data_IF_913627785337
#
_entry.id   IF_913627785337
#
_cell.length_a   1.000
_cell.length_b   1.000
_cell.length_c   1.000
_cell.angle_alpha   90.00
_cell.angle_beta   90.00
_cell.angle_gamma   90.00
#
_symmetry.space_group_name_H-M   'P 1'
#
loop_
_entity.id
_entity.type
_entity.pdbx_description
1 polymer ?
#
# COMPACT_ATOMS: atom_id res chain seq x y z
N UNK A 1 10.38 -4.74 12.58
CA UNK A 1 10.11 -4.33 11.59
C UNK A 1 10.15 -2.93 11.26
N UNK A 2 10.48 -2.01 10.18
CA UNK A 2 10.60 -0.74 10.25
C UNK A 2 9.32 -0.03 9.90
N UNK A 3 8.85 1.11 10.40
CA UNK A 3 7.69 1.35 10.75
C UNK A 3 7.35 1.94 8.92
N UNK A 4 8.74 2.40 8.70
CA UNK A 4 8.44 3.70 7.58
C UNK A 4 9.31 3.01 6.11
N UNK A 5 9.28 1.18 6.50
CA UNK A 5 9.51 0.83 5.26
C UNK A 5 8.86 1.09 4.23
N UNK A 6 7.49 0.62 4.53
CA UNK A 6 6.35 0.73 3.30
C UNK A 6 5.82 2.05 2.41
N UNK A 7 5.90 3.22 3.40
CA UNK A 7 6.09 4.58 2.79
C UNK A 7 6.82 4.94 2.05
N UNK A 8 8.50 4.55 2.34
CA UNK A 8 10.06 4.75 1.31
C UNK A 8 9.71 3.84 0.49
N UNK A 9 9.09 2.52 0.36
CA UNK A 9 8.99 1.61 -0.92
C UNK A 9 7.67 2.60 -1.89
N UNK A 10 6.86 2.52 -0.98
CA UNK A 10 5.46 3.28 -2.47
C UNK A 10 6.19 5.05 -2.71
N UNK A 11 6.78 6.13 -1.92
CA UNK A 11 7.44 6.78 -2.31
C UNK A 11 8.05 6.44 -3.54
N UNK A 12 8.80 5.15 -3.93
CA UNK A 12 9.38 4.52 -4.92
C UNK A 12 8.77 4.75 -5.85
N UNK A 13 7.67 4.03 -6.09
CA UNK A 13 6.34 3.25 -6.99
C UNK A 13 5.99 4.41 -7.31
N UNK A 14 5.43 5.44 -6.56
CA UNK A 14 4.36 6.33 -6.58
C UNK A 14 3.86 7.29 -7.64
N UNK A 15 5.14 7.67 -8.90
CA UNK A 15 5.21 8.19 -10.23
C UNK A 15 4.23 7.36 -10.95
N UNK A 16 4.88 5.63 -10.68
CA UNK A 16 4.48 4.71 -11.94
C UNK A 16 3.05 4.60 -11.77
N UNK A 17 2.58 4.50 -10.51
CA UNK A 17 0.97 3.82 -9.91
C UNK A 17 0.14 5.55 -10.45
N UNK A 18 0.79 6.74 -10.76
CA UNK A 18 -0.26 7.41 -11.09
C UNK A 18 -0.36 7.45 -12.51
N UNK A 19 0.37 7.03 -13.16
CA UNK A 19 0.42 7.45 -14.79
C UNK A 19 -0.21 5.82 -15.03
N UNK A 20 -0.45 4.82 -14.57
CA UNK A 20 -1.43 3.74 -14.93
C UNK A 20 -2.76 4.32 -14.60
N UNK A 21 -3.82 4.04 -16.06
CA UNK A 21 -5.06 3.79 -15.92
C UNK A 21 -5.29 2.41 -15.57
N UNK A 22 -6.41 2.07 -14.62
CA UNK A 22 -6.72 0.93 -14.01
C UNK A 22 -5.87 -0.11 -13.24
N UNK A 23 -4.88 1.23 -12.19
CA UNK A 23 -4.11 0.04 -11.44
C UNK A 23 -4.78 -0.22 -10.08
N UNK A 24 -4.49 -1.50 -9.48
CA UNK A 24 -5.56 -1.62 -8.11
C UNK A 24 -3.99 -1.67 -7.24
N UNK A 25 -4.35 -1.18 -5.92
CA UNK A 25 -3.30 -0.90 -5.09
C UNK A 25 -3.68 -2.22 -4.04
N UNK A 26 -2.93 -3.37 -3.53
CA UNK A 26 -3.37 -3.57 -2.42
C UNK A 26 -2.74 -3.85 -1.57
N UNK A 27 -3.13 -4.10 -0.03
CA UNK A 27 -2.53 -3.84 1.07
C UNK A 27 -2.63 -5.16 2.26
N UNK A 28 -1.83 -5.44 2.74
CA UNK A 28 -1.78 -7.00 3.92
C UNK A 28 -2.18 -6.30 5.24
N UNK A 29 -2.49 -4.71 5.79
CA UNK A 29 -2.30 -4.08 6.28
C UNK A 29 -2.98 -2.74 6.11
N UNK A 30 -4.21 -2.16 7.10
CA UNK A 30 -4.34 -0.66 6.96
C UNK A 30 -3.76 0.15 7.15
N UNK A 31 -2.57 0.07 8.17
CA UNK A 31 -2.08 1.02 9.21
C UNK A 31 -1.58 2.37 8.33
N UNK A 32 -0.84 1.95 7.15
CA UNK A 32 -0.28 3.62 6.59
C UNK A 32 -1.18 3.95 6.04
N UNK A 33 -1.91 3.87 5.39
CA UNK A 33 -3.32 4.37 4.59
C UNK A 33 -4.38 5.02 6.03
N UNK A 34 -4.65 3.93 7.14
CA UNK A 34 -5.24 4.92 7.98
C UNK A 34 -4.80 6.41 8.41
N UNK A 35 -3.42 5.91 8.89
CA UNK A 35 -2.93 7.30 9.77
C UNK A 35 -2.32 8.44 8.59
N UNK A 36 -2.43 8.02 7.33
CA UNK A 36 -2.11 8.83 6.27
C UNK A 36 -0.73 8.80 5.92
N UNK A 37 -0.12 7.79 6.37
CA UNK A 37 1.70 7.73 5.59
C UNK A 37 2.00 7.38 4.45
N UNK A 38 0.38 6.64 4.01
CA UNK A 38 0.20 6.57 2.47
C UNK A 38 -1.03 7.08 2.08
N UNK A 39 -0.79 7.84 1.01
CA UNK A 39 -2.50 8.37 0.07
C UNK A 39 -2.14 7.92 -0.62
N UNK A 40 -2.99 6.71 -1.42
CA UNK A 40 -3.44 6.25 -2.56
C UNK A 40 -3.50 7.31 -3.28
N UNK A 41 -2.95 7.26 -5.01
CA UNK A 41 -4.19 8.09 -6.00
C UNK A 41 -5.68 8.13 -5.76
N UNK A 42 -6.44 9.48 -6.48
CA UNK A 42 -7.87 9.07 -6.81
C UNK A 42 -8.18 8.40 -7.69
N UNK A 43 -7.08 8.12 -8.93
CA UNK A 43 -7.39 7.04 -9.95
C UNK A 43 -7.19 5.87 -9.79
N UNK A 44 -6.69 5.53 -8.40
CA UNK A 44 -6.62 3.75 -8.58
C UNK A 44 -6.92 3.44 -7.44
N UNK A 45 -7.54 2.35 -7.35
CA UNK A 45 -8.64 1.30 -6.80
C UNK A 45 -7.74 0.74 -5.59
N UNK A 46 -8.31 0.98 -4.48
CA UNK A 46 -7.14 0.78 -3.06
C UNK A 46 -8.03 -0.46 -2.73
N UNK A 47 -7.40 -1.71 -2.46
CA UNK A 47 -8.18 -2.97 -1.48
C UNK A 47 -7.20 -3.25 -0.90
N UNK A 48 -7.48 -3.88 0.25
CA UNK A 48 -7.38 -4.57 1.56
C UNK A 48 -7.41 -6.09 1.72
N UNK A 49 -6.43 -7.25 1.37
CA UNK A 49 -6.88 -8.60 1.68
C UNK A 49 -5.74 -8.60 2.85
N UNK A 50 -6.83 -8.95 4.18
CA UNK A 50 -5.81 -9.00 5.48
C UNK A 50 -5.48 -10.21 5.77
N UNK A 51 -5.02 -11.13 5.83
CA UNK A 51 -5.46 -12.76 6.24
C UNK A 51 -5.33 -12.43 7.91
N UNK A 52 -5.98 -13.70 8.05
CA UNK A 52 -6.61 -13.51 9.52
C UNK A 52 -5.50 -14.39 10.64
N UNK A 53 -4.46 -14.86 9.89
CA UNK A 53 -2.98 -15.82 10.56
C UNK A 53 -2.03 -14.94 10.29
N UNK A 54 -0.75 -14.52 11.33
CA UNK A 54 0.15 -13.88 11.16
C UNK A 54 1.33 -15.29 10.95
N UNK A 55 1.11 -16.17 10.02
CA UNK A 55 2.05 -16.92 10.12
C UNK A 55 2.77 -15.96 8.81
N UNK A 56 4.05 -16.02 8.85
CA UNK A 56 5.17 -15.52 7.98
C UNK A 56 5.26 -16.52 6.64
N UNK A 57 5.09 -16.11 5.87
CA UNK A 57 5.02 -16.52 4.42
C UNK A 57 6.02 -15.78 4.09
N UNK A 58 7.98 -15.88 4.36
CA UNK A 58 9.27 -15.90 4.10
C UNK A 58 9.22 -15.58 2.72
#
# INVERSE_FOLDING_TARGET
MSLFLQPEIYKSVEKIIEKKDGFVLDFASGYNVAFGFVKPPKNVDTIMVAPSNQNYIL
#
